data_IF_148499116176
#
_entry.id   IF_148499116176
#
_cell.length_a   1.000
_cell.length_b   1.000
_cell.length_c   1.000
_cell.angle_alpha   90.00
_cell.angle_beta   90.00
_cell.angle_gamma   90.00
#
_symmetry.space_group_name_H-M   'P 1'
#
loop_
_entity.id
_entity.type
_entity.pdbx_description
1 polymer ?
#
# COMPACT_ATOMS: atom_id res chain seq x y z
N UNK A 1 -15.35 9.57 -3.74
CA UNK A 1 -15.28 8.40 -3.65
C UNK A 1 -16.13 7.82 -4.55
N UNK A 2 -15.89 7.12 -5.88
CA UNK A 2 -17.23 6.89 -6.95
C UNK A 2 -16.97 5.42 -6.42
N UNK A 3 -18.50 4.54 -6.97
CA UNK A 3 -18.91 3.47 -6.91
C UNK A 3 -18.03 2.48 -7.50
N UNK A 4 -18.06 1.33 -6.94
CA UNK A 4 -16.93 -0.05 -7.35
C UNK A 4 -18.16 -1.49 -6.81
N UNK A 5 -17.39 -2.46 -7.72
CA UNK A 5 -17.81 -3.53 -7.50
C UNK A 5 -16.99 -3.90 -6.25
N UNK A 6 -17.10 -4.64 -5.52
CA UNK A 6 -16.25 -5.25 -4.35
C UNK A 6 -16.63 -7.12 -4.31
N UNK A 7 -15.31 -7.00 -4.32
CA UNK A 7 -14.96 -8.95 -4.64
C UNK A 7 -14.18 -9.57 -3.53
N UNK A 8 -14.19 -10.54 -3.34
CA UNK A 8 -13.45 -10.97 -1.94
C UNK A 8 -13.00 -12.52 -2.63
N UNK A 9 -11.57 -12.48 -2.47
CA UNK A 9 -11.06 -13.50 -3.52
C UNK A 9 -10.02 -14.21 -2.36
N UNK A 10 -10.74 -15.73 -2.39
CA UNK A 10 -10.27 -16.63 -1.73
C UNK A 10 -9.58 -17.61 -1.64
N UNK A 11 -8.43 -17.31 -2.76
CA UNK A 11 -7.15 -17.82 -3.42
C UNK A 11 -6.50 -16.93 -4.57
N UNK A 12 -5.27 -16.98 -3.92
CA UNK A 12 -4.04 -16.16 -5.04
C UNK A 12 -4.09 -15.98 -6.52
N UNK A 13 -4.45 -17.33 -7.18
CA UNK A 13 -5.40 -17.61 -8.47
C UNK A 13 -6.82 -16.65 -9.17
N UNK A 14 -7.39 -16.93 -7.85
CA UNK A 14 -8.56 -16.16 -8.35
C UNK A 14 -8.62 -14.63 -7.62
N UNK A 15 -7.59 -14.26 -6.77
CA UNK A 15 -7.05 -12.90 -7.05
C UNK A 15 -6.31 -11.96 -8.44
N UNK A 16 -5.77 -12.91 -8.32
CA UNK A 16 -5.00 -12.77 -10.07
C UNK A 16 -5.59 -12.55 -11.26
N UNK A 17 -6.71 -13.47 -11.36
CA UNK A 17 -7.74 -13.44 -12.29
C UNK A 17 -8.68 -12.59 -12.69
N UNK A 18 -9.04 -11.56 -10.96
CA UNK A 18 -9.69 -10.86 -10.83
C UNK A 18 -9.01 -9.25 -11.47
N UNK A 19 -7.81 -9.42 -10.96
CA UNK A 19 -7.16 -8.45 -10.95
C UNK A 19 -6.82 -7.87 -12.32
N UNK A 20 -6.99 -8.95 -13.16
CA UNK A 20 -7.02 -8.41 -14.84
C UNK A 20 -7.96 -7.91 -15.49
N UNK A 21 -9.16 -7.95 -14.97
CA UNK A 21 -9.90 -6.59 -15.28
C UNK A 21 -9.89 -5.43 -14.90
N UNK A 22 -9.93 -4.28 -16.06
CA UNK A 22 -9.94 -2.99 -16.62
C UNK A 22 -10.22 -1.90 -15.08
N UNK A 23 -9.44 -1.41 -14.18
CA UNK A 23 -9.67 -0.57 -13.43
C UNK A 23 -9.66 -1.44 -11.78
N UNK A 24 -9.40 -2.78 -11.48
CA UNK A 24 -9.31 -3.41 -10.46
C UNK A 24 -8.11 -3.31 -9.97
N UNK A 25 -8.59 -3.23 -8.76
CA UNK A 25 -7.48 -2.68 -7.44
C UNK A 25 -7.55 -3.75 -6.14
N UNK A 26 -6.19 -3.89 -5.91
CA UNK A 26 -6.01 -5.13 -4.96
C UNK A 26 -6.09 -4.34 -3.22
N UNK A 27 -6.90 -4.81 -2.66
CA UNK A 27 -7.73 -4.03 -1.31
C UNK A 27 -6.58 -5.28 -0.44
N UNK A 28 -5.79 -4.56 0.60
CA UNK A 28 -5.72 -5.46 1.65
C UNK A 28 -5.70 -4.76 3.71
N UNK A 29 -4.86 -4.03 3.63
CA UNK A 29 -4.75 -3.04 4.89
C UNK A 29 -5.73 -1.88 4.56
N UNK A 30 -6.05 -1.71 3.53
CA UNK A 30 -6.94 -0.29 3.02
C UNK A 30 -6.34 1.35 2.69
N UNK A 31 -5.68 0.89 4.03
CA UNK A 31 -4.75 2.15 4.63
C UNK A 31 -3.98 3.37 3.65
N UNK A 32 -3.95 2.69 2.32
CA UNK A 32 -3.49 3.89 1.39
C UNK A 32 -4.60 3.50 0.01
N UNK A 33 -5.28 2.51 -0.76
CA UNK A 33 -6.29 2.70 -1.41
C UNK A 33 -7.25 3.05 -1.29
N UNK A 34 -8.32 3.17 -0.19
CA UNK A 34 -9.31 3.44 0.73
C UNK A 34 -9.11 5.13 0.65
N UNK A 35 -7.34 5.68 1.14
CA UNK A 35 -7.60 7.24 0.99
C UNK A 35 -7.14 7.70 -0.38
N UNK A 36 -6.80 7.35 -1.40
CA UNK A 36 -6.65 8.01 -2.12
C UNK A 36 -7.44 7.72 -3.46
N UNK A 37 -8.26 6.58 -3.01
CA UNK A 37 -9.56 6.77 -3.28
C UNK A 37 -11.13 7.87 -3.22
N UNK A 38 -10.87 8.87 -1.91
CA UNK A 38 -11.05 9.59 -1.46
C UNK A 38 -10.62 10.98 -1.43
N UNK A 39 -9.02 10.96 -2.01
CA UNK A 39 -9.05 12.08 -2.96
C UNK A 39 -9.08 12.29 -4.16
N UNK A 40 -9.49 11.03 -4.68
CA UNK A 40 -10.00 10.83 -6.35
C UNK A 40 -9.19 9.88 -7.41
N UNK A 41 -7.66 10.09 -6.42
CA UNK A 41 -5.94 9.84 -7.35
C UNK A 41 -6.48 8.23 -7.64
N UNK A 42 -7.09 7.36 -7.02
CA UNK A 42 -7.56 5.88 -7.24
C UNK A 42 -8.87 6.30 -7.43
N UNK A 43 -9.38 5.34 -8.89
CA UNK A 43 -11.06 5.59 -8.92
C UNK A 43 -11.22 4.34 -9.32
N UNK A 44 -11.02 3.00 -8.84
CA UNK A 44 -11.33 1.53 -8.93
C UNK A 44 -12.66 1.20 -9.45
N UNK A 45 -12.98 0.60 -10.55
CA UNK A 45 -14.12 -0.26 -11.07
C UNK A 45 -14.72 -1.58 -10.25
N UNK A 46 -13.73 -2.18 -9.69
CA UNK A 46 -13.56 -3.37 -8.77
C UNK A 46 -12.29 -3.26 -7.97
N UNK A 47 -13.13 -3.11 -6.58
CA UNK A 47 -12.04 -3.64 -5.19
C UNK A 47 -12.12 -5.20 -4.91
N UNK A 48 -11.03 -5.51 -4.84
CA UNK A 48 -10.10 -6.98 -4.81
C UNK A 48 -9.89 -7.29 -3.75
N UNK A 49 -10.57 -7.59 -2.61
CA UNK A 49 -10.00 -8.16 -1.40
C UNK A 49 -9.39 -9.17 -1.19
N UNK A 50 -8.07 -9.32 -0.73
CA UNK A 50 -7.03 -10.30 -0.78
C UNK A 50 -6.78 -10.86 1.11
N UNK A 51 -7.44 -9.83 1.75
CA UNK A 51 -7.38 -9.91 3.33
C UNK A 51 -7.49 -10.96 3.98
N UNK A 52 -8.54 -12.03 3.29
CA UNK A 52 -8.68 -13.52 3.61
C UNK A 52 -7.91 -14.50 2.82
N UNK A 53 -6.75 -14.12 2.17
CA UNK A 53 -6.31 -15.35 1.31
C UNK A 53 -5.26 -15.75 2.61
N UNK A 54 -5.54 -17.30 2.70
CA UNK A 54 -4.71 -17.60 4.08
C UNK A 54 -3.38 -17.91 2.91
N UNK A 55 -2.75 -18.46 4.24
CA UNK A 55 -0.93 -19.05 3.95
C UNK A 55 -0.10 -17.37 3.85
N UNK A 56 -0.46 -16.12 3.30
CA UNK A 56 0.13 -15.04 2.94
C UNK A 56 0.33 -14.00 4.10
N UNK A 57 0.16 -14.84 5.28
CA UNK A 57 0.83 -13.87 6.91
C UNK A 57 1.64 -14.64 7.55
N UNK A 58 2.78 -15.55 7.35
CA UNK A 58 3.37 -16.17 7.80
C UNK A 58 4.62 -15.42 7.90
N UNK A 59 5.54 -15.81 8.89
CA UNK A 59 6.74 -14.74 9.27
C UNK A 59 7.79 -16.01 9.35
N UNK A 60 8.62 -16.12 8.28
CA UNK A 60 9.55 -17.70 8.91
C UNK A 60 10.90 -16.95 9.20
N UNK A 61 11.78 -17.10 10.01
CA UNK A 61 12.89 -16.47 10.70
C UNK A 61 14.10 -17.02 10.50
N UNK A 62 14.82 -17.29 9.94
CA UNK A 62 16.33 -18.03 10.31
C UNK A 62 17.42 -16.54 10.96
N UNK A 63 18.68 -17.05 11.31
CA UNK A 63 19.77 -16.39 11.35
C UNK A 63 20.34 -15.37 10.16
N UNK A 64 19.98 -15.70 8.69
CA UNK A 64 20.30 -15.42 7.73
C UNK A 64 19.49 -14.92 6.63
N UNK A 65 17.83 -15.30 7.24
CA UNK A 65 17.06 -14.73 5.92
C UNK A 65 15.81 -14.72 6.66
N UNK A 66 14.76 -13.65 6.45
CA UNK A 66 13.82 -13.61 6.71
C UNK A 66 12.32 -13.60 5.64
N UNK A 67 11.67 -14.61 5.59
CA UNK A 67 10.35 -15.03 4.58
C UNK A 67 8.93 -14.48 5.29
N UNK A 68 8.46 -13.29 4.96
CA UNK A 68 7.90 -12.60 5.17
C UNK A 68 6.19 -12.14 3.97
N UNK A 69 5.34 -12.92 4.83
CA UNK A 69 4.21 -13.27 3.96
C UNK A 69 3.49 -11.67 3.30
N UNK A 70 2.60 -11.62 1.81
CA UNK A 70 2.20 -10.14 2.12
C UNK A 70 1.12 -9.72 2.85
N UNK A 71 0.14 -10.24 3.28
CA UNK A 71 -0.75 -10.21 4.13
C UNK A 71 -0.17 -10.23 5.82
N UNK A 72 0.98 -10.72 5.97
CA UNK A 72 1.94 -10.22 7.31
C UNK A 72 1.61 -8.53 7.99
N UNK A 73 0.33 -8.17 9.08
CA UNK A 73 0.52 -7.04 9.34
C UNK A 73 1.85 -6.31 9.89
N UNK A 74 1.83 -5.18 9.46
CA UNK A 74 3.23 -4.22 10.20
C UNK A 74 3.65 -4.39 11.25
N UNK A 75 2.68 -4.16 12.22
CA UNK A 75 2.86 -4.95 14.05
C UNK A 75 3.27 -6.05 14.05
N UNK A 76 2.94 -6.48 13.36
CA UNK A 76 3.16 -8.61 14.18
C UNK A 76 5.21 -8.39 13.27
N UNK A 77 5.33 -8.18 12.32
CA UNK A 77 6.42 -8.25 11.88
C UNK A 77 7.12 -7.56 12.72
N UNK A 78 6.95 -5.75 13.28
CA UNK A 78 7.60 -4.89 14.20
C UNK A 78 8.02 -5.91 15.71
N UNK A 79 6.93 -6.72 15.73
CA UNK A 79 6.82 -7.31 17.03
C UNK A 79 7.53 -8.93 16.73
N UNK A 80 7.88 -9.14 15.86
CA UNK A 80 8.15 -10.93 15.62
C UNK A 80 9.56 -11.06 16.48
N UNK A 81 9.87 -11.88 16.88
CA UNK A 81 11.21 -11.85 17.95
C UNK A 81 12.49 -11.80 16.76
N UNK A 82 12.46 -12.76 16.09
CA UNK A 82 12.89 -13.16 15.14
C UNK A 82 13.56 -12.21 14.30
N UNK A 83 12.43 -11.22 13.96
CA UNK A 83 13.14 -9.84 13.42
C UNK A 83 13.58 -9.03 13.68
N UNK A 84 13.20 -9.12 15.56
CA UNK A 84 14.20 -7.84 16.44
C UNK A 84 15.47 -8.40 16.65
N UNK A 85 16.05 -9.62 16.34
CA UNK A 85 17.19 -10.44 16.99
C UNK A 85 17.94 -10.32 15.50
N UNK A 86 17.46 -11.09 14.14
CA UNK A 86 17.96 -11.33 13.76
C UNK A 86 18.06 -10.26 12.27
N UNK A 87 17.03 -9.27 12.61
CA UNK A 87 16.91 -8.26 11.04
C UNK A 87 16.13 -6.21 11.86
N UNK A 88 17.37 -6.04 12.87
CA UNK A 88 16.43 -5.20 14.30
C UNK A 88 16.04 -4.11 13.39
N UNK A 89 16.86 -3.48 12.15
CA UNK A 89 16.58 -2.28 11.57
C UNK A 89 15.32 -2.71 10.58
N UNK A 90 14.45 -3.77 10.20
CA UNK A 90 13.52 -3.37 9.84
C UNK A 90 12.28 -3.64 11.04
N UNK A 91 12.59 -4.02 12.16
CA UNK A 91 11.43 -3.78 13.32
C UNK A 91 11.23 -2.55 13.50
N UNK A 92 12.18 -1.64 13.64
CA UNK A 92 12.52 -0.36 13.79
C UNK A 92 12.01 0.70 12.78
N UNK A 93 12.26 0.14 11.61
CA UNK A 93 11.63 0.76 10.09
C UNK A 93 10.21 0.80 10.22
N UNK A 94 9.77 -0.29 10.53
CA UNK A 94 7.98 -0.68 10.92
C UNK A 94 7.34 0.23 12.01
N UNK A 95 8.49 0.34 12.66
CA UNK A 95 7.79 0.74 14.72
C UNK A 95 7.67 2.49 14.34
N UNK A 96 8.75 2.90 13.87
CA UNK A 96 8.62 4.35 13.45
C UNK A 96 7.53 4.99 12.34
N UNK A 97 7.08 4.23 11.50
CA UNK A 97 6.66 4.39 10.49
C UNK A 97 4.55 4.47 10.90
N UNK A 98 4.32 5.41 10.74
CA UNK A 98 2.86 6.05 10.99
C UNK A 98 2.47 5.83 12.56
N UNK A 99 0.82 5.60 12.61
CA UNK A 99 0.66 5.40 13.89
C UNK A 99 0.13 4.00 14.25
N UNK A 100 -0.12 3.22 15.69
CA UNK A 100 -0.11 1.91 15.89
C UNK A 100 -1.16 1.54 15.45
N UNK A 101 -2.54 2.42 15.03
CA UNK A 101 -3.74 1.73 14.80
C UNK A 101 -3.47 1.31 12.89
N UNK A 102 -2.76 2.34 12.38
CA UNK A 102 -2.81 2.04 10.96
C UNK A 102 -1.41 1.14 10.80
N UNK A 103 -0.63 0.77 11.90
CA UNK A 103 0.32 -0.78 11.70
C UNK A 103 -0.28 -1.79 11.94
N UNK A 104 -1.54 -1.59 12.80
CA UNK A 104 -2.34 -2.91 13.03
C UNK A 104 -3.34 -3.22 11.72
N UNK A 105 -3.40 -2.18 10.87
CA UNK A 105 -4.09 -2.68 9.64
C UNK A 105 -3.25 -2.91 8.30
N UNK A 106 -2.06 -2.28 8.27
CA UNK A 106 -0.84 -2.46 7.31
C UNK A 106 -0.73 -3.71 6.82
N UNK A 107 -0.91 -4.12 5.61
CA UNK A 107 -0.14 -5.65 5.60
C UNK A 107 1.51 -5.01 4.58
N UNK A 108 2.53 -6.33 4.97
CA UNK A 108 3.81 -5.39 3.91
C UNK A 108 3.54 -5.34 2.78
N UNK A 109 3.04 -6.25 1.75
CA UNK A 109 2.53 -5.98 0.33
C UNK A 109 1.77 -4.84 0.29
N UNK A 110 0.88 -4.48 0.93
CA UNK A 110 0.72 -2.96 1.16
C UNK A 110 1.41 -1.65 1.20
N UNK A 111 2.18 -1.93 2.08
CA UNK A 111 3.19 -1.22 2.89
C UNK A 111 4.48 -0.62 1.41
N UNK A 112 4.58 -1.96 1.12
CA UNK A 112 5.26 -1.85 -0.07
C UNK A 112 5.07 -0.82 -1.33
N UNK A 113 3.84 -1.28 -1.63
CA UNK A 113 2.95 -0.44 -2.83
C UNK A 113 2.55 0.79 -2.49
N UNK A 114 2.72 1.39 -1.45
CA UNK A 114 2.14 2.76 -0.77
C UNK A 114 2.66 3.57 -1.78
N UNK A 115 1.74 4.98 -1.83
CA UNK A 115 2.36 5.67 -3.26
C UNK A 115 2.54 6.82 -2.58
N UNK A 116 3.05 7.88 -3.25
CA UNK A 116 4.26 8.89 -2.32
C UNK A 116 3.25 9.88 -1.85
N UNK A 117 4.02 10.89 -1.19
CA UNK A 117 2.97 12.06 -0.17
C UNK A 117 3.03 13.45 -0.92
N UNK A 118 3.27 13.33 -2.05
CA UNK A 118 3.54 14.86 -2.49
C UNK A 118 1.95 15.11 -3.05
N UNK A 119 1.75 16.35 -2.71
CA UNK A 119 0.58 17.26 -2.12
C UNK A 119 0.09 17.70 -3.41
N UNK A 120 0.51 17.66 -4.54
CA UNK A 120 0.25 18.06 -5.83
C UNK A 120 -0.55 16.93 -6.54
N UNK A 121 0.25 15.65 -6.21
CA UNK A 121 -0.43 14.20 -6.53
C UNK A 121 -1.50 13.91 -5.84
N UNK A 122 -1.59 14.11 -4.92
CA UNK A 122 -2.95 13.87 -3.75
C UNK A 122 -4.39 14.53 -4.10
N UNK A 123 -4.02 16.17 -4.72
CA UNK A 123 -5.20 16.72 -4.66
C UNK A 123 -5.29 16.96 -6.26
N UNK A 124 -5.67 15.87 -6.91
CA UNK A 124 -6.40 15.96 -8.68
C UNK A 124 -7.31 17.24 -9.09
N UNK A 125 -8.01 17.70 -8.01
CA UNK A 125 -9.28 18.66 -7.93
C UNK A 125 -8.57 20.33 -8.26
N UNK A 126 -7.10 20.18 -7.76
CA UNK A 126 -6.50 21.49 -7.57
C UNK A 126 -5.48 21.68 -8.53
N UNK A 127 -4.68 20.81 -8.70
CA UNK A 127 -3.78 20.41 -9.38
C UNK A 127 -3.83 19.76 -10.32
N UNK A 128 -4.06 19.93 -11.21
CA UNK A 128 -4.47 18.69 -12.66
C UNK A 128 -3.20 18.35 -13.46
N UNK A 129 -1.68 18.94 -13.34
CA UNK A 129 -0.69 18.83 -13.77
C UNK A 129 -0.35 17.79 -13.11
N UNK A 130 -0.12 16.60 -13.18
CA UNK A 130 1.10 15.71 -12.50
C UNK A 130 0.90 14.31 -13.17
N UNK A 131 2.62 13.80 -14.47
CA UNK A 131 2.65 12.99 -14.86
C UNK A 131 2.57 11.82 -13.88
N UNK A 132 2.52 11.54 -13.20
CA UNK A 132 2.60 10.25 -12.25
C UNK A 132 1.15 9.85 -12.12
N UNK A 133 0.12 10.33 -12.09
CA UNK A 133 -1.29 10.32 -12.61
C UNK A 133 -1.54 10.47 -13.86
N UNK A 134 -1.52 11.05 -14.61
CA UNK A 134 -1.44 11.44 -15.96
C UNK A 134 -0.83 11.64 -16.72
N UNK A 135 -0.09 10.90 -17.62
CA UNK A 135 1.38 10.97 -18.07
C UNK A 135 1.48 11.78 -19.55
N UNK A 136 2.12 12.89 -19.21
CA UNK A 136 2.48 14.38 -20.30
C UNK A 136 1.79 15.30 -19.79
N UNK A 137 0.87 15.46 -18.66
CA UNK A 137 0.28 16.13 -17.84
C UNK A 137 1.35 17.80 -17.49
N UNK A 138 2.56 17.12 -17.35
CA UNK A 138 3.21 17.67 -16.99
C UNK A 138 3.27 17.70 -15.62
N UNK A 139 3.97 18.66 -14.58
CA UNK A 139 4.69 18.30 -12.95
C UNK A 139 4.26 19.68 -12.53
N UNK A 140 3.05 19.93 -11.59
CA UNK A 140 3.24 21.24 -10.73
C UNK A 140 4.00 21.17 -9.37
N UNK A 141 4.94 20.66 -8.67
CA UNK A 141 5.51 20.25 -8.14
C UNK A 141 6.96 21.12 -8.62
N UNK A 142 7.43 21.59 -9.72
CA UNK A 142 8.18 22.30 -10.57
C UNK A 142 7.73 23.48 -10.55
N UNK A 143 8.80 24.29 -9.62
CA UNK A 143 8.65 26.28 -9.76
C UNK A 143 7.16 25.93 -8.38
N UNK A 144 6.56 24.80 -7.68
CA UNK A 144 6.11 25.04 -6.36
C UNK A 144 7.02 24.61 -5.03
N UNK A 145 6.23 24.41 -3.76
CA UNK A 145 6.95 23.85 -2.72
C UNK A 145 7.81 22.88 -2.86
N UNK A 146 8.84 22.23 -2.80
CA UNK A 146 9.59 20.81 -3.24
C UNK A 146 10.05 20.71 -2.09
N UNK A 147 9.87 21.27 -0.88
CA UNK A 147 10.49 20.33 0.67
C UNK A 147 9.85 18.80 0.88
N UNK A 148 9.19 18.77 0.37
CA UNK A 148 8.68 16.89 0.67
C UNK A 148 8.87 15.77 -1.06
N UNK A 149 9.65 16.85 -1.88
CA UNK A 149 10.02 15.53 -2.97
C UNK A 149 11.75 14.89 -2.88
N UNK A 150 12.33 14.37 -3.70
CA UNK A 150 13.51 13.88 -3.97
C UNK A 150 14.32 15.00 -4.38
N UNK A 151 15.64 14.72 -3.76
CA UNK A 151 16.61 15.05 -3.84
C UNK A 151 17.82 14.62 -5.42
#
# INVERSE_FOLDING_TARGET
MRDFSYLRADTVEAARHASALPGAMLLAGGTTLVDLAKCGVAEPSTVIDISHIEGLSAIDVTADRAMIGALAKMSHVADHAGIKTCFPAVSEALWQAASAQLRNMATIGGNLMQRTRCPYFRDPANFPACNKRAPGSGCSAIGGVTRGHAV
#
